data_IF_951918473182
#
_entry.id   IF_951918473182
#
_cell.length_a   1.000
_cell.length_b   1.000
_cell.length_c   1.000
_cell.angle_alpha   90.00
_cell.angle_beta   90.00
_cell.angle_gamma   90.00
#
_symmetry.space_group_name_H-M   'P 1'
#
loop_
_entity.id
_entity.type
_entity.pdbx_description
1 polymer ?
#
# COMPACT_ATOMS: atom_id res chain seq x y z
N UNK A 1 8.00 -23.29 -42.44
CA UNK A 1 8.67 -25.14 -41.92
C UNK A 1 8.00 -26.02 -40.49
N UNK A 2 7.28 -26.70 -40.61
CA UNK A 2 7.09 -28.02 -39.80
C UNK A 2 7.22 -27.96 -38.25
N UNK A 3 6.12 -27.73 -37.57
CA UNK A 3 5.33 -29.15 -37.22
C UNK A 3 6.22 -30.06 -36.08
N UNK A 4 5.58 -30.39 -35.47
CA UNK A 4 5.60 -31.79 -34.14
C UNK A 4 5.40 -31.40 -32.74
N UNK A 5 4.66 -31.77 -31.97
CA UNK A 5 3.64 -32.44 -31.90
C UNK A 5 4.07 -33.91 -30.76
N UNK A 6 3.49 -33.97 -29.69
CA UNK A 6 3.31 -34.86 -28.80
C UNK A 6 2.59 -34.71 -27.94
N UNK A 7 1.66 -35.48 -28.18
CA UNK A 7 0.72 -35.67 -26.99
C UNK A 7 0.94 -37.23 -25.98
N UNK A 8 1.19 -37.29 -24.88
CA UNK A 8 0.72 -38.73 -24.11
C UNK A 8 -0.33 -38.69 -23.14
N UNK A 9 -1.28 -39.25 -23.41
CA UNK A 9 -2.11 -39.80 -22.74
C UNK A 9 -2.11 -40.40 -22.02
N UNK A 10 -2.90 -40.46 -20.39
CA UNK A 10 -3.45 -41.35 -19.82
C UNK A 10 -2.89 -42.49 -18.80
N UNK A 11 -3.59 -42.53 -17.40
CA UNK A 11 -3.72 -43.82 -16.98
C UNK A 11 -4.76 -43.79 -15.95
N UNK A 12 -6.03 -43.83 -15.72
CA UNK A 12 -6.96 -44.37 -14.62
C UNK A 12 -6.08 -45.54 -13.61
N UNK A 13 -6.58 -45.70 -12.57
CA UNK A 13 -6.76 -46.82 -11.85
C UNK A 13 -7.65 -46.49 -10.78
N UNK A 14 -8.48 -46.95 -11.01
CA UNK A 14 -9.61 -47.38 -9.54
C UNK A 14 -9.54 -48.83 -8.28
N UNK A 15 -9.73 -48.46 -7.80
CA UNK A 15 -9.21 -49.50 -6.45
C UNK A 15 -10.45 -49.32 -5.46
N UNK A 16 -11.74 -50.20 -5.77
CA UNK A 16 -12.19 -50.48 -4.41
C UNK A 16 -11.91 -51.76 -3.84
N UNK A 17 -12.20 -52.08 -2.78
CA UNK A 17 -12.49 -53.80 -2.19
C UNK A 17 -13.07 -53.34 -0.88
N UNK A 18 -14.44 -53.67 -0.57
CA UNK A 18 -15.25 -54.27 0.11
C UNK A 18 -14.54 -55.03 0.83
N UNK A 19 -15.11 -54.95 2.39
CA UNK A 19 -15.04 -56.20 3.28
C UNK A 19 -15.58 -56.61 4.53
N UNK A 20 -16.77 -57.41 4.06
CA UNK A 20 -17.87 -57.81 5.38
C UNK A 20 -17.64 -58.75 6.20
N UNK A 21 -18.36 -58.83 6.98
CA UNK A 21 -18.46 -60.34 8.01
C UNK A 21 -17.69 -60.48 9.16
N UNK A 22 -18.03 -61.13 10.43
CA UNK A 22 -19.64 -61.53 10.41
C UNK A 22 -19.46 -61.65 12.35
N UNK A 23 -20.79 -62.16 12.50
CA UNK A 23 -21.50 -62.54 13.55
C UNK A 23 -20.78 -63.80 14.50
N UNK A 24 -20.64 -63.67 15.71
CA UNK A 24 -22.06 -64.55 16.60
C UNK A 24 -21.71 -64.92 17.80
N UNK A 25 -22.08 -64.90 18.96
CA UNK A 25 -22.69 -65.85 19.70
C UNK A 25 -22.40 -65.30 21.02
N UNK A 26 -24.00 -65.73 21.93
CA UNK A 26 -24.51 -66.68 23.07
C UNK A 26 -24.49 -66.47 24.38
N UNK A 27 -25.33 -65.81 24.72
CA UNK A 27 -25.96 -66.06 26.25
C UNK A 27 -25.63 -65.57 27.33
N UNK A 28 -26.83 -65.09 28.42
CA UNK A 28 -26.80 -65.10 29.91
C UNK A 28 -26.61 -64.10 30.70
N UNK A 29 -28.12 -63.40 30.65
CA UNK A 29 -27.83 -62.46 31.42
C UNK A 29 -27.44 -62.82 32.95
N UNK A 30 -27.08 -61.92 34.00
CA UNK A 30 -28.48 -61.70 34.83
C UNK A 30 -28.52 -60.06 35.16
N UNK A 31 -29.70 -59.71 35.78
CA UNK A 31 -30.53 -58.63 36.49
C UNK A 31 -29.30 -57.75 37.24
N UNK A 32 -28.65 -56.61 36.82
CA UNK A 32 -28.49 -55.58 37.90
C UNK A 32 -28.87 -54.09 37.69
N UNK A 33 -29.00 -53.56 38.73
CA UNK A 33 -30.13 -52.60 39.24
C UNK A 33 -29.75 -51.21 38.29
N UNK A 34 -31.05 -50.30 38.10
CA UNK A 34 -30.71 -48.89 37.01
C UNK A 34 -29.09 -48.00 38.28
N UNK A 35 -28.22 -48.43 36.88
CA UNK A 35 -27.34 -47.12 37.62
C UNK A 35 -27.93 -45.54 36.68
N UNK A 36 -28.07 -44.63 37.85
CA UNK A 36 -28.83 -43.24 37.34
C UNK A 36 -27.31 -42.79 36.90
N UNK A 37 -27.47 -42.63 35.33
CA UNK A 37 -25.93 -41.86 34.31
C UNK A 37 -26.30 -40.19 34.94
N UNK A 38 -25.26 -39.91 35.52
CA UNK A 38 -25.35 -39.06 35.94
C UNK A 38 -25.38 -37.88 34.14
N UNK A 39 -26.31 -37.41 34.05
CA UNK A 39 -25.38 -36.08 32.66
C UNK A 39 -24.58 -35.32 32.81
N UNK A 40 -23.25 -35.93 32.37
CA UNK A 40 -22.49 -34.54 32.33
C UNK A 40 -22.60 -33.70 31.65
N UNK A 41 -23.11 -32.74 32.10
CA UNK A 41 -23.42 -31.04 31.21
C UNK A 41 -21.73 -31.33 30.66
N UNK A 42 -21.71 -31.02 29.50
CA UNK A 42 -20.57 -30.52 28.72
C UNK A 42 -20.63 -29.35 28.72
N UNK A 43 -20.45 -28.53 29.91
CA UNK A 43 -20.32 -27.16 29.57
C UNK A 43 -19.57 -26.45 28.33
N UNK A 44 -19.79 -26.47 27.25
CA UNK A 44 -19.14 -25.88 26.26
C UNK A 44 -18.64 -24.35 26.72
N UNK A 45 -17.48 -24.40 27.23
CA UNK A 45 -16.76 -23.06 27.10
C UNK A 45 -17.19 -22.35 26.10
N UNK A 46 -17.64 -21.16 26.09
CA UNK A 46 -18.25 -20.44 25.03
C UNK A 46 -16.75 -19.58 25.19
N UNK A 47 -16.29 -19.76 23.73
CA UNK A 47 -14.96 -18.84 23.37
C UNK A 47 -15.32 -17.22 23.90
N UNK A 48 -14.34 -16.61 23.94
CA UNK A 48 -14.72 -15.25 24.78
C UNK A 48 -14.80 -15.03 23.39
N UNK A 49 -16.32 -13.83 23.51
CA UNK A 49 -16.71 -12.89 22.44
C UNK A 49 -15.40 -11.98 22.01
N UNK A 50 -14.92 -11.75 20.93
CA UNK A 50 -14.30 -10.46 20.54
C UNK A 50 -14.56 -9.12 21.26
N UNK A 51 -13.34 -8.50 21.65
CA UNK A 51 -14.33 -6.76 22.16
C UNK A 51 -14.59 -6.13 20.56
N UNK A 52 -15.39 -5.34 20.95
CA UNK A 52 -15.79 -4.25 19.90
C UNK A 52 -15.26 -3.85 18.74
N UNK A 53 -14.95 -3.72 17.89
CA UNK A 53 -13.78 -3.09 16.80
C UNK A 53 -14.15 -1.78 17.09
N UNK A 54 -13.50 -0.97 17.18
CA UNK A 54 -13.04 0.75 16.99
C UNK A 54 -13.84 1.44 15.68
N UNK A 55 -13.76 0.66 14.92
CA UNK A 55 -14.00 0.82 13.48
C UNK A 55 -15.14 -0.28 12.79
N UNK A 56 -16.27 0.05 12.40
CA UNK A 56 -17.04 -1.41 11.67
C UNK A 56 -17.09 -1.04 10.44
N UNK A 57 -17.51 -2.52 9.38
CA UNK A 57 -17.17 -2.87 8.45
C UNK A 57 -18.28 -1.73 7.84
N UNK A 58 -19.40 -1.65 8.11
CA UNK A 58 -20.34 -0.75 7.53
C UNK A 58 -20.01 1.17 7.59
N UNK A 59 -19.62 1.06 9.05
CA UNK A 59 -18.38 2.45 8.70
C UNK A 59 -17.54 3.06 7.87
N UNK A 60 -16.78 1.69 7.56
CA UNK A 60 -15.48 2.04 6.26
C UNK A 60 -16.37 2.07 5.49
N UNK A 61 -17.59 1.52 4.81
CA UNK A 61 -18.19 1.85 3.45
C UNK A 61 -18.38 3.01 3.45
N UNK A 62 -19.66 3.42 4.66
CA UNK A 62 -20.09 4.67 4.15
C UNK A 62 -19.07 5.71 4.19
N UNK A 63 -17.97 5.53 5.16
CA UNK A 63 -16.44 6.72 4.48
C UNK A 63 -15.96 6.78 3.50
N UNK A 64 -15.56 5.22 2.92
CA UNK A 64 -15.30 5.63 1.42
C UNK A 64 -16.01 6.27 0.51
N UNK A 65 -17.32 5.65 0.49
CA UNK A 65 -18.47 6.47 -0.41
C UNK A 65 -18.92 8.04 -0.24
N UNK A 66 -19.08 8.07 1.12
CA UNK A 66 -18.40 9.71 1.16
C UNK A 66 -17.49 10.16 0.88
N UNK A 67 -16.27 10.23 1.24
CA UNK A 67 -15.08 10.98 1.19
C UNK A 67 -14.82 10.94 -0.70
N UNK A 68 -15.15 9.57 -1.46
CA UNK A 68 -14.68 9.92 -2.59
C UNK A 68 -15.85 10.38 -3.66
N UNK A 69 -17.17 10.25 -3.30
CA UNK A 69 -18.07 11.29 -3.82
C UNK A 69 -17.96 12.57 -3.50
N UNK A 70 -17.48 12.74 -2.64
CA UNK A 70 -17.32 14.31 -2.36
C UNK A 70 -15.75 14.82 -2.80
N UNK A 71 -15.09 14.28 -2.87
CA UNK A 71 -13.84 14.49 -4.21
C UNK A 71 -13.72 14.78 -5.24
N UNK A 72 -15.19 14.20 -5.85
CA UNK A 72 -15.36 13.60 -7.24
C UNK A 72 -16.14 15.49 -7.51
N UNK A 73 -16.79 15.85 -6.29
CA UNK A 73 -17.63 17.14 -6.48
C UNK A 73 -17.00 18.05 -6.50
N UNK A 74 -16.24 18.02 -5.42
CA UNK A 74 -14.73 18.74 -5.36
C UNK A 74 -13.69 19.28 -6.50
N UNK A 75 -13.38 18.10 -7.50
CA UNK A 75 -12.64 18.43 -8.40
C UNK A 75 -13.49 18.44 -9.77
N UNK A 76 -14.75 18.69 -10.02
CA UNK A 76 -15.46 18.89 -10.56
C UNK A 76 -15.56 20.46 -10.26
N UNK A 77 -16.29 21.15 -9.48
CA UNK A 77 -16.26 22.38 -8.98
C UNK A 77 -14.93 23.09 -9.07
N UNK A 78 -13.68 22.81 -9.19
CA UNK A 78 -13.01 23.41 -8.88
C UNK A 78 -12.18 24.30 -10.25
N UNK A 79 -12.52 24.04 -11.34
CA UNK A 79 -12.44 24.97 -12.49
C UNK A 79 -12.87 26.45 -11.99
N UNK A 80 -13.86 26.51 -11.57
CA UNK A 80 -15.46 28.03 -11.37
C UNK A 80 -14.75 28.37 -9.73
N UNK A 81 -14.21 27.35 -8.77
CA UNK A 81 -13.98 27.78 -7.44
C UNK A 81 -12.64 27.82 -6.85
N UNK A 82 -11.34 27.42 -7.80
CA UNK A 82 -10.42 27.41 -7.45
C UNK A 82 -9.36 27.23 -5.92
N UNK A 83 -9.17 27.79 -5.19
CA UNK A 83 -8.42 27.70 -3.97
C UNK A 83 -9.81 27.40 -2.65
N UNK A 84 -11.03 28.08 -2.79
CA UNK A 84 -12.02 27.54 -2.90
C UNK A 84 -12.00 25.96 -2.43
N UNK A 85 -12.54 25.64 -3.56
CA UNK A 85 -12.26 23.84 -3.84
C UNK A 85 -10.98 22.86 -3.56
N UNK A 86 -9.61 23.66 -3.45
CA UNK A 86 -8.63 22.90 -2.76
C UNK A 86 -8.95 23.05 -1.38
N UNK A 87 -9.13 24.48 -0.88
CA UNK A 87 -9.12 24.06 0.62
C UNK A 87 -10.24 23.24 1.19
N UNK A 88 -10.82 22.70 0.29
CA UNK A 88 -11.83 21.85 0.71
C UNK A 88 -11.31 20.31 0.61
N UNK A 89 -10.61 20.14 -0.49
CA UNK A 89 -10.18 19.21 -0.57
C UNK A 89 -9.13 18.35 0.07
N UNK A 90 -7.85 19.61 0.94
CA UNK A 90 -6.95 19.27 1.78
C UNK A 90 -8.14 18.77 2.91
N UNK A 91 -9.22 19.33 2.83
CA UNK A 91 -9.82 18.61 4.55
C UNK A 91 -10.41 17.39 4.34
N UNK A 92 -10.58 16.66 3.19
CA UNK A 92 -10.61 15.70 3.04
C UNK A 92 -9.13 14.31 2.77
N UNK A 93 -8.01 15.08 2.78
CA UNK A 93 -6.45 14.30 2.49
C UNK A 93 -5.99 14.94 3.76
N UNK A 94 -4.53 14.06 4.30
CA UNK A 94 -3.55 14.38 4.78
C UNK A 94 -2.60 13.83 4.69
N UNK A 95 -0.99 14.01 5.13
CA UNK A 95 -0.27 13.48 5.14
C UNK A 95 0.47 13.31 3.44
N UNK A 96 0.91 12.66 2.95
CA UNK A 96 1.51 12.42 1.32
C UNK A 96 0.45 12.54 0.78
N UNK A 97 -0.92 12.07 0.74
CA UNK A 97 -2.15 12.65 0.29
C UNK A 97 -2.29 13.95 -0.39
N UNK A 98 -2.47 14.55 0.67
CA UNK A 98 -2.54 16.40 0.81
C UNK A 98 -1.60 16.82 -0.11
N UNK A 99 -0.41 16.42 -0.37
CA UNK A 99 0.43 16.90 -1.02
C UNK A 99 0.36 17.15 -2.66
N UNK A 100 -0.35 15.59 -2.79
CA UNK A 100 -0.49 15.44 -3.91
C UNK A 100 -1.40 15.67 -4.53
N UNK A 101 -2.33 16.30 -4.00
CA UNK A 101 -3.91 16.52 -4.05
C UNK A 101 -3.53 18.13 -4.15
N UNK A 102 -2.60 18.91 -3.84
CA UNK A 102 -2.33 20.28 -4.24
C UNK A 102 -1.57 20.14 -5.32
N UNK A 103 -1.00 19.38 -5.99
CA UNK A 103 -0.04 19.35 -7.00
C UNK A 103 -1.48 19.10 -7.65
N UNK A 104 -1.90 18.01 -7.82
CA UNK A 104 -2.97 17.53 -8.80
C UNK A 104 -3.62 18.76 -9.33
N UNK A 105 -4.07 19.72 -8.39
CA UNK A 105 -5.00 21.04 -8.59
C UNK A 105 -3.97 22.26 -9.44
N UNK A 106 -3.11 22.46 -8.91
CA UNK A 106 -1.97 23.83 -9.03
C UNK A 106 -1.43 23.31 -10.73
N UNK A 107 -0.90 22.18 -10.51
CA UNK A 107 -0.20 21.42 -11.85
C UNK A 107 -1.40 21.68 -13.32
N UNK A 108 -2.03 21.26 -13.27
CA UNK A 108 -3.44 21.75 -14.32
C UNK A 108 -4.22 22.67 -14.07
N UNK A 109 -3.79 23.93 -13.29
CA UNK A 109 -4.69 24.84 -13.43
C UNK A 109 -5.97 24.97 -12.90
N UNK A 110 -6.31 23.91 -11.97
CA UNK A 110 -7.03 23.61 -11.30
C UNK A 110 -8.50 23.18 -12.05
N UNK A 111 -7.87 22.33 -12.86
CA UNK A 111 -8.89 21.13 -13.46
C UNK A 111 -8.36 19.61 -13.43
N UNK A 112 -8.08 19.43 -11.95
CA UNK A 112 -7.60 17.76 -11.55
C UNK A 112 -8.58 16.42 -12.08
N UNK A 113 -7.77 16.09 -12.34
CA UNK A 113 -8.61 14.53 -13.15
C UNK A 113 -9.87 14.08 -11.72
N UNK A 114 -10.58 13.73 -12.73
CA UNK A 114 -11.98 12.77 -11.84
C UNK A 114 -11.78 11.83 -11.87
N UNK A 115 -12.19 11.08 -10.63
CA UNK A 115 -11.89 9.40 -10.64
C UNK A 115 -13.55 8.38 -10.73
N UNK A 116 -13.28 7.34 -11.72
CA UNK A 116 -14.75 6.36 -11.39
C UNK A 116 -13.92 5.06 -10.58
N UNK A 117 -14.68 4.80 -9.27
CA UNK A 117 -14.77 4.16 -8.36
C UNK A 117 -15.59 3.01 -8.64
N UNK A 118 -15.03 1.63 -8.31
CA UNK A 118 -15.46 0.63 -8.89
C UNK A 118 -16.27 0.24 -7.05
N UNK A 119 -16.54 -0.85 -7.06
CA UNK A 119 -17.03 -1.75 -5.57
C UNK A 119 -15.76 -1.85 -4.93
N UNK A 120 -15.63 -1.49 -3.71
CA UNK A 120 -14.32 -1.74 -2.46
C UNK A 120 -13.82 -3.26 -1.96
N UNK A 121 -13.10 -3.77 -2.07
CA UNK A 121 -12.96 -4.73 -0.91
C UNK A 121 -12.15 -4.05 0.61
N UNK A 122 -13.34 -4.36 2.02
CA UNK A 122 -12.49 -3.19 2.51
C UNK A 122 -11.74 -3.75 3.37
N UNK A 123 -10.76 -3.79 3.87
CA UNK A 123 -9.82 -4.50 4.80
C UNK A 123 -9.61 -3.89 6.10
N UNK A 124 -10.61 -3.74 7.12
CA UNK A 124 -10.68 -3.27 8.26
C UNK A 124 -10.04 -3.61 9.53
N UNK A 125 -9.13 -3.23 10.11
CA UNK A 125 -8.34 -3.55 10.94
C UNK A 125 -9.15 -4.00 12.55
N UNK A 126 -8.95 -5.20 13.39
CA UNK A 126 -9.82 -5.26 14.64
C UNK A 126 -9.10 -4.21 15.21
N UNK A 127 -8.94 -2.97 15.61
CA UNK A 127 -8.76 -1.98 16.59
C UNK A 127 -9.25 -2.09 17.94
N UNK A 128 -9.16 -2.30 18.88
CA UNK A 128 -9.67 -2.37 20.45
C UNK A 128 -10.99 -0.94 20.41
N UNK A 129 -11.52 -0.78 20.99
CA UNK A 129 -12.29 0.15 21.29
C UNK A 129 -10.91 1.58 22.14
N UNK A 130 -11.62 2.22 21.56
CA UNK A 130 -11.23 3.64 22.15
C UNK A 130 -9.06 3.44 21.61
N UNK A 131 -9.07 2.93 20.68
CA UNK A 131 -7.70 3.24 19.42
C UNK A 131 -7.77 4.68 19.09
N UNK A 132 -6.37 5.74 19.57
CA UNK A 132 -6.24 6.48 18.97
C UNK A 132 -6.37 7.29 17.71
N UNK A 133 -5.77 5.93 16.77
CA UNK A 133 -5.38 6.53 15.43
C UNK A 133 -5.71 5.79 14.21
N UNK A 134 -7.42 5.19 14.50
CA UNK A 134 -7.88 4.33 13.60
C UNK A 134 -7.74 4.35 12.14
N UNK A 135 -7.48 3.18 11.97
CA UNK A 135 -7.16 3.60 9.82
C UNK A 135 -7.79 2.31 9.51
N UNK A 136 -8.35 2.39 8.21
CA UNK A 136 -8.53 0.66 7.19
C UNK A 136 -8.26 1.66 5.97
N UNK A 137 -7.81 0.03 5.07
CA UNK A 137 -7.24 -0.10 3.49
C UNK A 137 -8.95 -0.46 2.79
N UNK A 138 -8.77 0.26 1.60
CA UNK A 138 -9.90 -0.09 -0.03
C UNK A 138 -9.28 -0.66 -0.87
N UNK A 139 -9.48 -2.09 -1.14
CA UNK A 139 -8.66 -2.20 -2.37
C UNK A 139 -9.98 -2.17 -3.51
N UNK A 140 -9.69 -1.15 -4.07
CA UNK A 140 -11.34 -0.76 -5.06
C UNK A 140 -10.49 -0.48 -7.06
N UNK A 141 -11.53 -0.82 -8.11
CA UNK A 141 -10.95 -0.16 -9.20
C UNK A 141 -11.16 1.86 -9.22
N UNK A 142 -10.01 1.81 -9.67
CA UNK A 142 -9.93 3.67 -10.31
C UNK A 142 -9.80 3.03 -11.43
N UNK A 143 -10.86 3.82 -12.34
CA UNK A 143 -10.71 3.85 -13.70
C UNK A 143 -10.34 2.67 -14.65
N UNK A 144 -10.87 1.30 -13.80
CA UNK A 144 -10.87 0.43 -14.11
C UNK A 144 -9.35 -0.34 -13.60
N UNK A 145 -8.44 0.29 -13.01
CA UNK A 145 -7.25 0.17 -12.22
C UNK A 145 -7.32 -0.17 -11.17
N UNK A 146 -6.92 -1.54 -10.30
CA UNK A 146 -6.35 -1.89 -9.40
C UNK A 146 -5.82 -0.83 -8.20
N UNK A 147 -6.58 -0.27 -7.13
CA UNK A 147 -5.97 0.65 -6.16
C UNK A 147 -6.02 0.87 -5.23
N UNK A 148 -5.54 0.73 -4.17
CA UNK A 148 -5.32 0.87 -2.64
C UNK A 148 -5.39 2.27 -1.96
N UNK A 149 -6.73 2.38 -1.30
CA UNK A 149 -6.90 3.52 -0.63
C UNK A 149 -7.08 3.28 0.83
N UNK A 150 -5.58 3.80 1.61
CA UNK A 150 -5.86 4.41 3.01
C UNK A 150 -6.66 5.20 3.98
N UNK A 151 -7.80 5.23 4.54
CA UNK A 151 -8.52 6.17 5.05
C UNK A 151 -8.10 5.92 6.74
N UNK A 152 -7.56 7.00 7.19
CA UNK A 152 -7.12 7.74 8.87
C UNK A 152 -7.92 8.62 9.68
N UNK A 153 -7.94 8.30 10.93
CA UNK A 153 -7.85 9.91 11.43
C UNK A 153 -6.84 9.67 12.14
N UNK A 154 -6.33 11.03 12.53
CA UNK A 154 -5.06 11.65 13.31
C UNK A 154 -5.75 11.13 14.80
N UNK A 155 -6.63 11.27 15.46
CA UNK A 155 -6.90 10.65 16.73
C UNK A 155 -8.14 10.34 16.33
N UNK A 156 -9.05 9.89 17.21
CA UNK A 156 -9.96 9.01 17.80
C UNK A 156 -11.44 9.92 17.38
N UNK A 157 -10.89 11.09 18.02
CA UNK A 157 -12.63 11.91 17.61
C UNK A 157 -12.26 13.09 16.38
N UNK A 158 -10.92 12.67 15.52
CA UNK A 158 -10.84 13.30 14.41
C UNK A 158 -11.54 13.12 13.15
N UNK A 159 -12.01 13.71 11.68
CA UNK A 159 -12.90 13.33 10.85
C UNK A 159 -11.99 12.41 10.01
N UNK A 160 -12.22 11.28 9.39
CA UNK A 160 -11.89 10.60 8.49
C UNK A 160 -11.73 11.48 7.55
N UNK A 161 -10.07 10.71 6.81
CA UNK A 161 -9.19 11.34 5.86
C UNK A 161 -8.57 10.62 5.12
N UNK A 162 -8.38 10.78 4.22
CA UNK A 162 -7.45 9.91 2.71
C UNK A 162 -6.29 10.62 3.08
N UNK A 163 -5.56 9.20 3.44
CA UNK A 163 -4.13 9.36 3.66
C UNK A 163 -2.62 8.54 2.94
N UNK A 164 -3.55 7.65 2.25
CA UNK A 164 -2.79 7.02 0.79
C UNK A 164 -3.56 6.81 -0.49
N UNK A 165 -3.04 6.87 -1.50
CA UNK A 165 -3.29 6.40 -2.34
C UNK A 165 -2.45 5.61 -3.45
N UNK A 166 -2.58 4.41 -3.96
CA UNK A 166 -1.47 3.87 -4.40
C UNK A 166 -2.02 2.93 -5.77
N UNK A 167 -1.46 3.13 -6.91
CA UNK A 167 -2.37 2.07 -8.06
C UNK A 167 -1.15 0.63 -8.00
N UNK A 168 -1.45 -0.40 -8.09
CA UNK A 168 -1.17 -1.24 -8.65
C UNK A 168 -0.29 -1.56 -10.08
N UNK A 169 0.98 -2.22 -10.01
CA UNK A 169 1.64 -2.11 -11.35
C UNK A 169 1.26 -2.86 -11.62
N UNK A 170 1.30 -3.14 -13.31
CA UNK A 170 0.89 -3.66 -14.29
C UNK A 170 1.16 -5.47 -14.23
N UNK A 171 0.40 -6.30 -14.12
CA UNK A 171 0.52 -7.94 -13.78
C UNK A 171 0.87 -7.77 -12.45
N UNK A 172 0.70 -7.35 -11.06
CA UNK A 172 0.89 -7.00 -9.74
C UNK A 172 -0.26 -7.37 -9.40
N UNK A 173 -0.85 -7.93 -8.36
CA UNK A 173 -2.15 -8.56 -7.50
C UNK A 173 -1.43 -8.55 -6.24
N UNK A 174 -2.25 -7.64 -5.37
CA UNK A 174 -1.95 -7.71 -3.84
C UNK A 174 -2.01 -8.79 -3.08
N UNK A 175 -0.96 -9.16 -2.34
CA UNK A 175 -1.04 -10.61 -1.64
C UNK A 175 -2.29 -10.42 -0.91
N UNK A 176 -2.94 -11.94 -0.58
CA UNK A 176 -4.13 -11.96 0.30
C UNK A 176 -4.25 -11.60 1.73
N UNK A 177 -4.94 -10.55 2.30
CA UNK A 177 -4.87 -10.14 3.16
C UNK A 177 -6.03 -11.20 4.35
N UNK A 178 -4.92 -11.48 5.26
CA UNK A 178 -5.70 -12.50 6.63
C UNK A 178 -7.03 -11.55 7.47
N UNK A 179 -8.38 -11.77 7.12
CA UNK A 179 -9.07 -11.61 7.93
C UNK A 179 -9.58 -13.09 8.71
N UNK A 180 -10.64 -12.02 9.96
CA UNK A 180 -10.34 -13.17 11.06
C UNK A 180 -12.55 -13.65 10.62
N UNK A 181 -12.89 -14.79 11.58
CA UNK A 181 -14.06 -14.75 11.24
C UNK A 181 -15.31 -14.08 11.31
N UNK A 182 -15.61 -13.23 11.78
CA UNK A 182 -16.09 -11.40 11.01
C UNK A 182 -15.93 -10.76 9.94
N UNK A 183 -14.51 -11.15 9.72
CA UNK A 183 -14.06 -10.35 8.32
C UNK A 183 -13.16 -9.29 8.91
N UNK A 184 -12.65 -9.04 9.77
CA UNK A 184 -11.55 -8.09 10.17
C UNK A 184 -10.56 -8.00 9.53
N UNK A 185 -9.49 -7.09 9.50
CA UNK A 185 -8.16 -7.50 9.35
C UNK A 185 -7.46 -7.31 10.49
N UNK A 186 -6.14 -7.51 10.34
CA UNK A 186 -5.12 -8.12 11.33
C UNK A 186 -3.82 -6.48 10.96
N UNK A 187 -4.34 -5.56 11.44
CA UNK A 187 -3.10 -4.32 11.74
C UNK A 187 -1.75 -4.98 12.42
N UNK A 188 -0.50 -4.96 11.70
CA UNK A 188 0.79 -5.12 12.37
C UNK A 188 1.24 -3.65 13.05
N UNK A 189 1.82 -4.19 14.17
CA UNK A 189 2.17 -3.07 14.84
C UNK A 189 3.96 -2.78 13.72
N UNK A 190 4.04 -1.43 14.23
CA UNK A 190 5.64 -0.69 13.78
C UNK A 190 6.95 -1.55 13.72
N UNK A 191 6.98 -1.74 14.84
CA UNK A 191 7.77 -3.05 15.06
C UNK A 191 7.76 -4.33 15.10
N UNK A 192 6.92 -4.75 14.46
CA UNK A 192 6.34 -6.16 14.18
C UNK A 192 7.59 -7.18 13.53
N UNK A 193 8.40 -8.47 14.35
CA UNK A 193 9.20 -8.64 13.82
C UNK A 193 8.91 -9.94 12.76
N UNK A 194 7.75 -10.38 12.73
CA UNK A 194 7.25 -11.91 12.14
C UNK A 194 7.28 -11.56 10.45
N UNK A 195 7.42 -10.56 10.32
CA UNK A 195 8.21 -10.08 8.58
C UNK A 195 9.34 -9.51 8.40
N UNK A 196 9.93 -9.77 7.16
CA UNK A 196 11.37 -9.94 7.06
C UNK A 196 11.85 -8.48 6.85
N UNK A 197 10.83 -7.30 6.75
CA UNK A 197 11.04 -6.26 7.08
C UNK A 197 9.82 -5.73 8.09
N UNK A 198 10.26 -4.92 9.51
CA UNK A 198 9.34 -4.43 9.97
C UNK A 198 8.64 -3.01 9.42
N UNK A 199 7.87 -3.05 9.69
CA UNK A 199 6.80 -1.86 8.90
C UNK A 199 7.44 -0.67 9.08
N UNK A 200 8.06 0.02 10.11
CA UNK A 200 8.60 1.22 10.51
C UNK A 200 9.89 1.55 9.78
N UNK A 201 10.56 -0.15 9.28
CA UNK A 201 11.91 0.35 8.57
C UNK A 201 11.55 0.45 6.86
N UNK A 202 10.29 -0.08 6.37
CA UNK A 202 9.62 -0.23 5.16
C UNK A 202 10.16 1.26 4.12
N UNK A 203 9.98 2.53 4.96
CA UNK A 203 10.25 3.80 4.16
C UNK A 203 11.88 4.19 3.98
N UNK A 204 12.66 3.87 5.00
CA UNK A 204 14.06 3.87 4.95
C UNK A 204 14.80 3.14 4.61
N UNK A 205 14.64 1.73 4.00
CA UNK A 205 15.22 0.53 3.43
C UNK A 205 14.81 0.86 1.85
N UNK A 206 13.17 1.21 0.98
CA UNK A 206 13.18 1.52 0.16
C UNK A 206 13.79 2.79 -0.46
N UNK A 207 14.09 3.97 0.86
CA UNK A 207 14.51 4.97 0.18
C UNK A 207 16.44 4.87 -0.05
N UNK A 208 17.26 3.97 0.88
CA UNK A 208 18.09 3.54 0.78
C UNK A 208 18.28 2.36 -0.73
N UNK A 209 17.28 2.06 -1.13
CA UNK A 209 16.97 0.71 -2.31
C UNK A 209 17.13 2.02 -3.16
N UNK A 210 16.56 2.45 -3.66
CA UNK A 210 16.56 3.90 -4.84
C UNK A 210 17.33 4.64 -4.34
N UNK A 211 18.11 4.96 -3.60
CA UNK A 211 19.26 5.86 -3.89
C UNK A 211 20.48 4.87 -4.30
N UNK A 212 20.63 3.82 -4.15
CA UNK A 212 22.28 2.98 -3.54
C UNK A 212 22.18 1.99 -4.33
N UNK A 213 20.96 1.33 -5.12
CA UNK A 213 20.80 0.37 -5.96
C UNK A 213 20.95 -1.14 -5.54
N UNK A 214 21.33 -1.89 -6.38
CA UNK A 214 21.47 -3.45 -6.15
C UNK A 214 23.17 -3.43 -5.02
N UNK A 215 23.73 -2.23 -4.66
CA UNK A 215 24.99 -2.44 -3.90
C UNK A 215 24.95 -2.14 -2.59
N UNK A 216 23.58 -1.02 -2.46
CA UNK A 216 23.46 -0.51 -1.05
C UNK A 216 23.15 -1.69 0.06
N UNK A 217 22.98 -1.20 1.29
CA UNK A 217 22.68 -2.30 2.22
C UNK A 217 21.63 -2.56 2.61
N UNK A 218 20.18 -2.05 1.52
CA UNK A 218 18.96 -2.75 1.19
C UNK A 218 19.04 -3.78 0.55
N UNK A 219 20.72 -4.27 -0.43
CA UNK A 219 20.47 -5.08 -1.14
C UNK A 219 19.92 -6.48 -0.86
N UNK A 220 19.08 -7.04 -1.71
CA UNK A 220 18.63 -8.29 -1.29
C UNK A 220 17.52 -8.42 -0.59
N UNK A 221 17.00 -7.20 0.31
CA UNK A 221 15.73 -7.15 1.60
C UNK A 221 14.61 -6.40 0.37
N UNK A 222 14.80 -5.81 -0.56
CA UNK A 222 13.91 -5.33 -1.53
C UNK A 222 14.01 -5.74 -2.55
N UNK A 223 13.00 -6.06 -3.50
CA UNK A 223 13.09 -7.09 -4.74
C UNK A 223 13.83 -5.57 -6.00
N UNK A 224 14.57 -6.26 -7.26
CA UNK A 224 14.70 -5.01 -8.04
C UNK A 224 13.56 -4.65 -8.50
N UNK A 225 13.34 -3.50 -9.52
CA UNK A 225 12.72 -3.21 -10.28
C UNK A 225 12.26 -1.22 -10.47
N UNK A 226 11.38 -0.79 -10.67
CA UNK A 226 11.34 0.33 -11.82
C UNK A 226 11.57 1.45 -10.68
N UNK A 227 11.04 1.28 -9.12
CA UNK A 227 11.02 2.04 -7.78
C UNK A 227 12.51 2.05 -7.11
N UNK A 228 13.36 1.03 -7.51
CA UNK A 228 14.73 0.41 -6.21
C UNK A 228 15.65 0.96 -7.11
N UNK A 229 16.25 -0.73 -7.87
CA UNK A 229 17.35 -0.28 -8.78
C UNK A 229 17.18 0.26 -9.88
N UNK A 230 16.37 0.24 -10.83
CA UNK A 230 16.03 1.16 -11.82
C UNK A 230 16.12 2.60 -11.55
N UNK A 231 15.54 2.77 -10.52
CA UNK A 231 15.50 4.56 -10.35
C UNK A 231 16.88 5.08 -9.57
N UNK A 232 17.85 4.19 -9.20
CA UNK A 232 19.03 4.16 -8.77
C UNK A 232 20.36 4.90 -10.15
N UNK A 233 19.84 3.49 -11.24
CA UNK A 233 20.21 3.50 -12.00
C UNK A 233 19.92 5.19 -12.79
N UNK A 234 18.73 5.20 -13.07
CA UNK A 234 18.38 6.96 -13.62
C UNK A 234 18.89 7.47 -12.80
N UNK A 235 19.13 7.93 -11.61
CA UNK A 235 19.72 9.04 -10.58
C UNK A 235 21.18 8.77 -10.87
N UNK A 236 21.58 8.27 -10.79
CA UNK A 236 22.91 7.87 -11.86
C UNK A 236 23.24 8.78 -13.06
N UNK A 237 22.63 7.93 -13.76
CA UNK A 237 22.71 8.77 -15.37
C UNK A 237 22.36 10.13 -15.60
N UNK A 238 21.78 10.46 -14.62
CA UNK A 238 21.19 11.78 -14.56
C UNK A 238 22.31 12.55 -13.81
N UNK A 239 22.84 12.34 -12.94
CA UNK A 239 24.16 12.82 -12.54
C UNK A 239 25.19 13.13 -13.26
N UNK A 240 25.58 12.04 -13.98
CA UNK A 240 26.16 11.70 -15.36
C UNK A 240 26.44 13.17 -16.08
N UNK A 241 25.03 13.03 -17.05
CA UNK A 241 24.31 13.83 -17.75
C UNK A 241 24.65 15.38 -16.99
N UNK A 242 24.13 15.85 -15.76
CA UNK A 242 23.85 17.12 -14.94
C UNK A 242 25.88 17.23 -15.06
N UNK A 243 26.72 16.54 -14.90
CA UNK A 243 28.31 16.86 -15.01
C UNK A 243 28.80 17.20 -16.12
N UNK A 244 28.70 16.11 -16.73
CA UNK A 244 28.79 16.38 -18.28
C UNK A 244 28.57 17.71 -19.23
N UNK A 245 27.14 18.44 -18.40
CA UNK A 245 26.43 19.73 -18.54
C UNK A 245 27.13 20.59 -17.81
N UNK A 246 28.09 20.77 -17.12
CA UNK A 246 28.84 21.57 -15.99
C UNK A 246 27.67 22.14 -14.62
N UNK A 247 27.13 20.60 -14.45
CA UNK A 247 25.96 21.16 -13.38
C UNK A 247 26.33 19.77 -12.48
N UNK A 248 26.00 20.23 -11.20
CA UNK A 248 25.73 19.57 -10.25
C UNK A 248 24.60 18.64 -9.65
N UNK A 249 24.00 17.79 -9.42
CA UNK A 249 22.81 16.88 -9.39
C UNK A 249 23.01 15.89 -8.36
N UNK A 250 21.97 16.19 -7.53
CA UNK A 250 21.17 15.22 -6.52
C UNK A 250 20.06 14.81 -6.07
N UNK A 251 20.21 13.62 -5.34
CA UNK A 251 18.78 13.37 -5.33
C UNK A 251 18.69 12.91 -3.70
N UNK A 252 17.84 12.93 -3.03
CA UNK A 252 17.64 12.62 -1.76
C UNK A 252 16.36 11.37 -1.32
N UNK A 253 16.06 10.47 -0.75
CA UNK A 253 15.35 10.43 -0.69
C UNK A 253 14.68 10.67 1.05
N UNK A 254 13.55 10.27 1.85
CA UNK A 254 13.00 10.49 2.96
C UNK A 254 11.97 9.73 3.01
N UNK A 255 12.18 8.58 3.92
CA UNK A 255 10.78 7.77 4.41
C UNK A 255 10.27 8.10 6.01
N UNK A 256 10.79 8.99 6.80
CA UNK A 256 10.50 8.95 7.81
C UNK A 256 9.28 9.56 8.55
N UNK A 257 8.57 10.51 7.42
CA UNK A 257 7.70 11.78 7.48
C UNK A 257 6.15 11.71 7.73
N UNK A 258 5.85 10.29 7.23
CA UNK A 258 4.58 9.68 6.99
C UNK A 258 4.21 8.72 7.56
N UNK A 259 2.63 8.38 7.99
CA UNK A 259 2.39 7.41 8.53
C UNK A 259 2.56 5.98 7.66
N UNK A 260 2.75 4.40 8.52
CA UNK A 260 3.03 3.80 7.77
C UNK A 260 1.26 2.55 8.10
N UNK A 261 1.33 1.83 7.25
CA UNK A 261 -0.50 1.10 7.49
C UNK A 261 -0.20 -0.42 6.91
N UNK A 262 0.09 -1.41 7.69
CA UNK A 262 0.69 -2.42 7.23
C UNK A 262 -0.76 -3.70 8.08
N UNK A 263 -0.57 -4.52 6.92
CA UNK A 263 -2.19 -5.61 7.38
C UNK A 263 -1.51 -7.03 7.24
N UNK A 264 -1.77 -7.89 7.86
CA UNK A 264 -1.18 -9.12 8.13
C UNK A 264 -1.60 -9.72 6.32
N UNK A 265 -1.16 -10.56 6.15
CA UNK A 265 -1.65 -11.12 4.98
C UNK A 265 -1.52 -12.68 5.35
N UNK A 266 -2.17 -14.13 4.64
CA UNK A 266 -2.78 -15.19 4.56
C UNK A 266 -1.31 -15.80 5.14
N UNK A 267 -0.19 -15.76 3.80
CA UNK A 267 0.72 -16.30 4.43
C UNK A 267 1.58 -16.21 5.72
N UNK A 268 1.22 -15.13 6.44
CA UNK A 268 1.91 -14.78 7.57
C UNK A 268 2.94 -13.66 7.00
N UNK A 269 3.22 -12.82 6.04
CA UNK A 269 3.62 -11.66 5.61
C UNK A 269 3.45 -10.72 5.77
N UNK A 270 3.07 -9.36 5.26
CA UNK A 270 2.22 -7.95 5.23
C UNK A 270 1.95 -7.56 3.72
N UNK A 271 1.11 -6.52 3.86
CA UNK A 271 0.55 -6.07 2.46
C UNK A 271 0.99 -4.30 3.70
N UNK A 272 2.27 -3.44 3.26
CA UNK A 272 2.60 -2.41 3.62
C UNK A 272 2.47 -1.17 2.87
N UNK A 273 1.86 -0.49 2.95
CA UNK A 273 1.50 0.71 2.34
C UNK A 273 2.13 1.87 3.44
N UNK A 274 3.18 2.91 2.37
CA UNK A 274 4.20 4.11 3.44
C UNK A 274 4.64 4.92 1.68
N UNK A 275 5.11 5.86 2.41
CA UNK A 275 5.58 7.34 1.64
C UNK A 275 6.92 7.61 1.92
N UNK A 276 7.29 8.19 0.41
CA UNK A 276 8.76 8.66 0.30
C UNK A 276 8.60 10.32 0.29
N UNK A 277 9.73 11.02 0.45
CA UNK A 277 9.70 12.31 -0.20
C UNK A 277 11.12 12.20 -0.86
N UNK A 278 11.39 12.39 -2.20
CA UNK A 278 12.30 12.68 -3.14
C UNK A 278 12.40 14.38 -3.17
N UNK A 279 13.88 14.34 -2.79
CA UNK A 279 14.56 16.06 -3.39
C UNK A 279 15.47 16.22 -4.42
N UNK A 280 15.56 16.36 -5.09
CA UNK A 280 16.31 17.02 -6.41
C UNK A 280 16.91 18.71 -6.56
N UNK A 281 17.98 18.22 -6.24
CA UNK A 281 18.65 19.86 -6.18
C UNK A 281 19.93 19.53 -7.61
N UNK A 282 19.62 20.23 -8.31
CA UNK A 282 20.27 20.81 -9.38
C UNK A 282 21.19 21.70 -9.47
N UNK A 283 22.35 22.12 -9.63
CA UNK A 283 23.25 24.04 -9.08
C UNK A 283 24.29 23.87 -10.45
N UNK A 284 24.24 25.03 -10.57
CA UNK A 284 24.91 25.63 -11.77
C UNK A 284 26.28 25.66 -11.00
N UNK A 285 27.73 24.95 -11.76
CA UNK A 285 29.02 25.25 -11.55
C UNK A 285 29.25 27.19 -12.06
N UNK A 286 29.87 27.76 -11.23
CA UNK A 286 30.09 29.18 -10.99
C UNK A 286 30.11 30.03 -12.81
N UNK A 287 31.52 28.80 -13.65
CA UNK A 287 32.09 28.97 -14.31
C UNK A 287 31.47 28.84 -15.71
N UNK A 288 30.47 27.60 -16.15
CA UNK A 288 30.29 26.69 -16.94
C UNK A 288 28.86 26.94 -17.87
N UNK A 289 28.07 27.05 -16.93
CA UNK A 289 26.35 27.52 -17.25
C UNK A 289 25.88 28.84 -16.58
N UNK A 290 25.31 29.45 -17.76
CA UNK A 290 24.45 30.50 -17.05
C UNK A 290 23.01 30.05 -17.02
N UNK A 291 22.55 28.81 -17.02
CA UNK A 291 21.23 28.46 -16.59
C UNK A 291 20.66 26.97 -16.22
N UNK A 292 19.73 26.66 -15.91
CA UNK A 292 19.45 25.10 -15.51
C UNK A 292 17.95 25.77 -15.76
N UNK A 293 17.68 24.68 -17.04
CA UNK A 293 16.18 24.54 -17.63
C UNK A 293 15.24 24.20 -16.60
N UNK A 294 14.19 24.41 -16.50
CA UNK A 294 13.20 23.84 -15.97
C UNK A 294 12.20 22.96 -16.53
N UNK A 295 12.25 22.00 -15.93
CA UNK A 295 11.28 21.20 -16.70
C UNK A 295 9.87 21.17 -16.78
N UNK A 296 9.11 20.53 -17.60
CA UNK A 296 7.86 21.40 -18.30
C UNK A 296 7.04 20.84 -16.70
N UNK A 297 7.31 19.84 -16.30
CA UNK A 297 6.38 19.33 -15.10
C UNK A 297 6.40 20.28 -14.15
N UNK A 298 7.35 21.00 -13.93
CA UNK A 298 7.77 21.79 -12.60
C UNK A 298 7.22 23.64 -13.48
N UNK A 299 6.69 23.91 -14.61
CA UNK A 299 6.50 25.01 -14.73
C UNK A 299 5.16 25.48 -14.21
N UNK A 300 4.71 24.65 -13.60
CA UNK A 300 3.43 25.16 -12.55
C UNK A 300 4.03 25.84 -11.76
N UNK A 301 4.74 25.80 -10.95
CA UNK A 301 5.31 26.50 -10.08
C UNK A 301 6.67 27.16 -10.10
N UNK A 302 7.11 27.40 -11.24
CA UNK A 302 8.25 28.49 -11.84
C UNK A 302 8.17 28.90 -13.10
N UNK A 303 7.36 30.44 -13.04
CA UNK A 303 7.44 30.75 -14.24
C UNK A 303 8.31 30.84 -15.50
N UNK A 304 9.22 30.83 -14.53
CA UNK A 304 10.90 31.04 -15.86
C UNK A 304 11.09 29.93 -16.48
N UNK A 305 11.77 29.79 -17.64
CA UNK A 305 11.68 28.28 -18.15
C UNK A 305 12.94 28.05 -17.73
N UNK A 306 14.17 28.70 -16.96
CA UNK A 306 15.12 28.44 -16.46
C UNK A 306 15.53 29.38 -15.35
N UNK A 307 16.56 28.87 -14.22
CA UNK A 307 16.81 29.90 -13.45
C UNK A 307 18.26 29.54 -13.23
N UNK A 308 19.03 30.33 -12.72
CA UNK A 308 20.52 30.96 -12.79
C UNK A 308 21.52 29.80 -11.82
N UNK A 309 20.95 29.37 -10.96
CA UNK A 309 21.78 29.15 -9.38
C UNK A 309 21.74 27.82 -9.41
N UNK A 310 20.17 27.22 -8.80
CA UNK A 310 19.83 26.38 -8.14
C UNK A 310 18.11 25.97 -8.28
N UNK A 311 18.10 24.60 -8.95
CA UNK A 311 16.46 24.08 -8.90
C UNK A 311 16.64 23.01 -7.84
N UNK A 312 15.38 23.12 -7.15
CA UNK A 312 15.06 22.05 -6.60
C UNK A 312 13.62 21.77 -7.05
N UNK A 313 13.76 20.63 -6.92
CA UNK A 313 12.29 19.39 -6.97
C UNK A 313 11.72 18.60 -5.82
N UNK A 314 10.92 18.68 -5.54
CA UNK A 314 10.35 18.05 -4.38
C UNK A 314 9.35 17.47 -4.98
N UNK A 315 9.43 15.89 -5.14
CA UNK A 315 8.27 15.05 -5.26
C UNK A 315 7.70 13.99 -4.55
N UNK A 316 6.33 13.60 -4.34
CA UNK A 316 6.34 12.66 -3.39
C UNK A 316 5.48 11.53 -3.81
N UNK A 317 5.79 10.44 -3.09
CA UNK A 317 5.72 9.33 -3.65
C UNK A 317 4.71 8.21 -2.44
N UNK A 318 4.07 7.87 -3.12
CA UNK A 318 3.55 6.79 -2.03
C UNK A 318 3.43 5.07 -2.91
N UNK A 319 3.49 4.28 -1.65
CA UNK A 319 4.29 2.90 -1.92
C UNK A 319 3.12 1.91 -1.51
N UNK A 320 3.12 0.70 -2.23
CA UNK A 320 2.43 -0.55 -1.12
C UNK A 320 3.56 -1.85 -1.59
N UNK A 321 3.87 -2.10 -0.76
CA UNK A 321 4.78 -3.26 -0.88
C UNK A 321 4.29 -4.58 -0.52
N UNK A 322 4.55 -5.68 -1.05
CA UNK A 322 4.49 -7.40 -0.26
C UNK A 322 5.42 -7.68 0.40
N UNK A 323 5.37 -8.26 2.03
CA UNK A 323 6.27 -8.02 2.91
C UNK A 323 6.59 -10.03 3.12
N UNK A 324 7.39 -10.41 2.80
CA UNK A 324 7.35 -11.82 3.17
C UNK A 324 7.14 -11.90 4.92
N UNK A 325 6.98 -13.54 5.30
CA UNK A 325 7.14 -13.58 6.39
C UNK A 325 8.33 -13.86 7.09
N UNK A 326 8.76 -13.84 8.34
CA UNK A 326 10.35 -13.79 8.75
C UNK A 326 10.66 -15.55 8.76
N UNK A 327 9.71 -16.10 8.58
CA UNK A 327 9.32 -17.89 8.80
C UNK A 327 10.31 -18.43 7.06
N UNK A 328 9.64 -17.75 6.21
CA UNK A 328 10.18 -17.92 4.52
C UNK A 328 10.68 -16.60 3.95
N UNK A 329 11.82 -16.43 4.36
CA UNK A 329 12.47 -15.04 4.20
C UNK A 329 12.74 -15.19 2.78
N UNK A 330 12.45 -13.53 1.91
CA UNK A 330 12.81 -13.63 0.92
C UNK A 330 12.98 -11.99 0.43
N UNK A 331 12.97 -11.13 -0.54
CA UNK A 331 13.01 -10.27 -0.92
C UNK A 331 11.79 -9.62 -0.84
N UNK A 332 11.32 -8.39 0.05
CA UNK A 332 10.14 -7.56 -0.48
C UNK A 332 9.97 -7.17 -1.83
N UNK A 333 8.61 -7.00 -1.99
CA UNK A 333 8.46 -6.61 -3.44
C UNK A 333 7.13 -5.18 -3.57
N UNK A 334 8.02 -4.05 -3.96
CA UNK A 334 6.98 -3.16 -4.50
C UNK A 334 5.85 -3.57 -5.25
N UNK A 335 4.34 -3.42 -4.94
CA UNK A 335 3.39 -3.75 -6.25
C UNK A 335 2.77 -2.70 -6.64
N UNK A 336 2.60 -1.64 -6.02
CA UNK A 336 1.91 -0.55 -6.26
C UNK A 336 2.35 1.11 -5.87
N UNK A 337 2.28 1.78 -7.16
CA UNK A 337 2.92 3.68 -6.85
C UNK A 337 1.63 4.26 -6.99
N UNK A 338 1.95 5.30 -6.94
CA UNK A 338 1.49 6.60 -7.23
C UNK A 338 2.18 7.94 -6.57
N UNK A 339 2.37 8.82 -7.38
CA UNK A 339 3.65 9.62 -7.03
C UNK A 339 3.32 10.92 -7.94
N UNK A 340 4.07 12.09 -7.58
CA UNK A 340 4.62 13.34 -8.71
C UNK A 340 5.14 14.41 -8.03
N UNK A 341 5.70 15.60 -8.66
CA UNK A 341 6.48 16.61 -8.63
C UNK A 341 5.01 17.74 -7.66
N UNK A 342 5.65 18.02 -6.32
CA UNK A 342 4.47 18.58 -5.39
C UNK A 342 4.96 19.76 -5.17
N UNK A 343 6.89 20.66 -4.94
CA UNK A 343 7.07 21.44 -5.00
C UNK A 343 8.02 21.56 -5.94
N UNK A 344 8.45 22.76 -6.43
CA UNK A 344 9.63 23.65 -7.02
C UNK A 344 10.22 25.04 -6.81
N UNK A 345 11.47 24.64 -7.01
CA UNK A 345 11.72 26.66 -6.92
C UNK A 345 13.04 26.51 -7.10
N UNK A 346 13.32 27.75 -7.61
CA UNK A 346 14.52 28.29 -8.67
C UNK A 346 14.98 29.59 -8.05
N UNK A 347 16.61 29.34 -8.52
CA UNK A 347 17.22 30.70 -7.66
C UNK A 347 17.99 31.21 -9.02
#
# INVERSE_FOLDING_TARGET
MRASGRLRTLALAAGLLAGATACSGGSAAPSAAPVTRAAVSSSATATPALPPPEVTRAEAGEVFSTLTATDDVLRAAAPKLHDGTLRDALDLTRDAEAQLTTAAYQSTGYHPPRYEWGSPVLYVPRFPAGSESPWFTALVARDGHPTLLTFAKVNKDAKWQISAVTRLLDGQDPPPVQLDAEGYATALDPGDKSVTISPQYMGPLHATAAEAGATGVAAGLIAPGPYTTDLAEEINDERKAAKDAGLSYDSIFSGNDYPVYALRTRDGGALIQYSLSRNTTTTAATNVKDFIPVPDDAQWAIDEPKVRRTLKLTETHQYATAVPPASAPAAARVIAHEGGLTRASGE
#
